data_IF_106463664228
#
_entry.id   IF_106463664228
#
_cell.length_a   1.000
_cell.length_b   1.000
_cell.length_c   1.000
_cell.angle_alpha   90.00
_cell.angle_beta   90.00
_cell.angle_gamma   90.00
#
_symmetry.space_group_name_H-M   'P 1'
#
loop_
_entity.id
_entity.type
_entity.pdbx_description
1 polymer ?
#
# COMPACT_ATOMS: atom_id res chain seq x y z
N UNK A 1 12.98 42.65 -4.60
CA UNK A 1 12.73 41.87 -5.75
C UNK A 1 11.93 40.90 -5.21
N UNK A 2 10.94 39.86 -6.15
CA UNK A 2 10.32 39.00 -5.55
C UNK A 2 11.25 37.82 -5.36
N UNK A 3 10.70 37.09 -4.09
CA UNK A 3 11.08 35.74 -3.72
C UNK A 3 10.55 34.97 -3.95
N UNK A 4 10.71 33.96 -4.59
CA UNK A 4 10.16 32.75 -5.20
C UNK A 4 10.62 31.51 -3.94
N UNK A 5 9.37 31.38 -3.13
CA UNK A 5 9.06 30.22 -1.96
C UNK A 5 8.66 28.63 -2.49
N UNK A 6 9.63 27.80 -2.08
CA UNK A 6 9.75 26.35 -2.55
C UNK A 6 9.23 25.67 -1.43
N UNK A 7 8.80 24.41 -1.31
CA UNK A 7 8.65 23.16 -0.66
C UNK A 7 10.25 22.51 -0.10
N UNK A 8 11.25 22.92 0.67
CA UNK A 8 12.34 21.76 0.97
C UNK A 8 11.58 20.23 0.97
N UNK A 9 12.02 19.49 -0.15
CA UNK A 9 11.60 18.68 0.48
C UNK A 9 11.98 17.84 1.04
N UNK A 10 13.35 17.25 1.99
CA UNK A 10 13.90 17.10 2.81
C UNK A 10 13.50 17.86 3.97
N UNK A 11 12.52 18.13 4.23
CA UNK A 11 12.23 18.75 5.58
C UNK A 11 11.08 17.67 6.50
N UNK A 12 10.72 16.24 5.74
CA UNK A 12 9.76 15.10 5.92
C UNK A 12 9.94 14.23 5.46
N UNK A 13 9.57 13.14 5.64
CA UNK A 13 10.02 11.63 4.83
C UNK A 13 8.38 11.03 5.00
N UNK A 14 8.17 9.80 4.33
CA UNK A 14 7.30 8.80 4.73
C UNK A 14 7.52 7.46 3.93
N UNK A 15 7.74 6.66 4.92
CA UNK A 15 8.20 4.82 4.01
C UNK A 15 7.00 4.39 4.48
N UNK A 16 7.15 3.70 2.63
CA UNK A 16 6.00 2.73 2.18
C UNK A 16 6.70 1.68 1.83
N UNK A 17 5.57 1.00 2.77
CA UNK A 17 5.75 -0.63 2.62
C UNK A 17 5.29 -1.09 1.89
N UNK A 18 5.38 -2.52 1.10
CA UNK A 18 4.51 -3.08 0.31
C UNK A 18 4.70 -4.52 0.24
N UNK A 19 3.58 -5.28 1.28
CA UNK A 19 3.56 -6.49 1.25
C UNK A 19 2.88 -7.51 0.40
N UNK A 20 3.45 -8.38 -0.26
CA UNK A 20 2.95 -9.76 -0.98
C UNK A 20 3.07 -10.36 -0.36
N UNK A 21 2.53 -11.48 -1.39
CA UNK A 21 2.77 -12.94 -0.47
C UNK A 21 3.86 -13.92 -0.72
N UNK A 22 4.79 -13.21 -1.73
CA UNK A 22 6.11 -13.71 -1.31
C UNK A 22 7.29 -12.43 -1.33
N UNK A 23 6.74 -11.21 -1.35
CA UNK A 23 8.16 -10.21 -1.54
C UNK A 23 7.49 -8.99 -0.60
N UNK A 24 8.67 -8.23 0.30
CA UNK A 24 7.57 -6.78 0.35
C UNK A 24 9.29 -5.73 -0.49
N UNK A 25 8.51 -4.90 -0.70
CA UNK A 25 8.77 -3.89 -1.15
C UNK A 25 9.05 -2.47 0.16
N UNK A 26 10.22 -1.85 0.11
CA UNK A 26 10.44 -0.31 0.91
C UNK A 26 10.63 0.96 -0.10
N UNK A 27 9.80 2.01 0.47
CA UNK A 27 10.10 3.04 -0.10
C UNK A 27 9.94 4.38 0.82
N UNK A 28 11.14 4.89 0.75
CA UNK A 28 11.37 6.36 1.22
C UNK A 28 10.83 7.87 0.61
N UNK A 29 10.20 8.40 0.53
CA UNK A 29 9.95 9.37 -0.32
C UNK A 29 9.79 10.58 0.22
N UNK A 30 10.13 11.68 -0.34
CA UNK A 30 10.20 13.23 0.25
C UNK A 30 8.86 13.82 0.20
N UNK A 31 8.92 15.07 0.80
CA UNK A 31 7.93 16.04 0.92
C UNK A 31 6.72 16.26 -0.63
N UNK A 32 7.65 16.02 -1.67
CA UNK A 32 7.40 16.35 -3.24
C UNK A 32 7.08 14.88 -3.43
N UNK A 33 6.96 13.84 -3.03
CA UNK A 33 6.77 12.45 -3.42
C UNK A 33 7.79 11.95 -4.58
N UNK A 34 9.07 12.45 -4.24
CA UNK A 34 10.20 11.83 -4.80
C UNK A 34 10.78 10.88 -4.28
N UNK A 35 10.79 9.75 -4.79
CA UNK A 35 11.64 8.58 -4.45
C UNK A 35 13.43 8.33 -4.08
N UNK A 36 13.24 9.03 -2.57
CA UNK A 36 14.65 8.75 -2.14
C UNK A 36 15.58 7.33 -2.10
N UNK A 37 14.88 6.34 -1.63
CA UNK A 37 15.41 5.06 -1.89
C UNK A 37 14.35 4.27 -1.93
N UNK A 38 14.82 2.91 -2.60
CA UNK A 38 14.13 1.63 -2.75
C UNK A 38 14.54 0.47 -3.02
N UNK A 39 13.61 -0.31 -1.76
CA UNK A 39 14.61 -2.20 -2.24
C UNK A 39 13.35 -2.58 -1.97
N UNK A 40 13.58 -3.81 -2.56
CA UNK A 40 12.57 -5.27 -2.76
C UNK A 40 13.51 -6.39 -2.28
N UNK A 41 12.91 -7.07 -1.36
CA UNK A 41 13.15 -8.23 -0.80
C UNK A 41 12.58 -9.40 -0.91
N UNK A 42 12.96 -10.36 -0.78
CA UNK A 42 11.94 -12.03 -1.09
C UNK A 42 11.96 -12.07 0.12
N UNK A 43 10.70 -11.89 1.23
CA UNK A 43 10.11 -12.30 2.47
C UNK A 43 8.94 -12.74 1.87
N UNK A 44 8.23 -14.10 2.17
CA UNK A 44 7.37 -14.90 1.87
C UNK A 44 6.21 -13.85 3.40
N UNK A 45 5.32 -13.81 3.34
CA UNK A 45 4.20 -13.57 4.05
C UNK A 45 3.81 -14.83 4.82
N UNK A 46 4.27 -14.32 6.22
CA UNK A 46 3.49 -15.60 7.00
C UNK A 46 2.66 -14.25 8.78
N UNK A 47 1.79 -15.15 8.72
CA UNK A 47 1.48 -14.20 10.04
C UNK A 47 1.95 -14.98 11.67
N UNK A 48 3.07 -15.74 11.73
CA UNK A 48 3.72 -16.18 13.15
C UNK A 48 4.55 -14.52 12.74
N UNK A 49 5.22 -14.54 14.64
CA UNK A 49 5.45 -13.80 14.80
C UNK A 49 7.32 -13.34 14.43
N UNK A 50 7.74 -14.34 14.44
CA UNK A 50 8.98 -14.31 12.91
C UNK A 50 9.22 -13.57 12.15
N UNK A 51 8.09 -13.47 11.15
CA UNK A 51 7.77 -12.91 9.82
C UNK A 51 7.97 -11.81 10.61
N UNK A 52 7.01 -10.80 11.22
CA UNK A 52 7.53 -9.49 11.97
C UNK A 52 8.56 -8.91 12.57
N UNK A 53 9.05 -10.24 13.34
CA UNK A 53 10.42 -9.30 13.92
C UNK A 53 11.49 -9.34 12.49
N UNK A 54 11.60 -10.27 10.94
CA UNK A 54 11.85 -9.93 10.65
C UNK A 54 11.83 -8.91 9.51
N UNK A 55 10.55 -8.58 9.11
CA UNK A 55 10.12 -7.21 8.71
C UNK A 55 10.71 -5.78 9.34
N UNK A 56 10.83 -6.01 10.35
CA UNK A 56 11.12 -4.49 11.50
C UNK A 56 12.54 -4.58 10.90
N UNK A 57 13.14 -5.95 11.17
CA UNK A 57 14.70 -5.89 10.72
C UNK A 57 14.88 -5.08 9.39
N UNK A 58 14.25 -6.10 8.52
CA UNK A 58 14.65 -5.69 6.86
C UNK A 58 14.08 -4.07 6.71
N UNK A 59 13.57 -3.15 7.58
CA UNK A 59 13.22 -1.70 7.74
C UNK A 59 14.42 -1.25 8.14
N UNK A 60 14.85 -1.45 9.45
CA UNK A 60 15.78 -1.06 10.38
C UNK A 60 17.04 -1.33 8.99
N UNK A 61 17.07 -1.96 8.54
CA UNK A 61 18.66 -2.23 7.28
C UNK A 61 17.95 -1.49 6.35
N UNK A 62 16.77 -1.05 5.87
CA UNK A 62 16.48 -0.14 4.66
C UNK A 62 17.03 1.45 5.70
N UNK A 63 16.87 1.73 6.23
CA UNK A 63 16.63 3.10 6.97
C UNK A 63 18.17 2.97 7.63
N UNK A 64 19.43 2.79 7.78
CA UNK A 64 20.17 2.51 7.86
C UNK A 64 21.56 3.82 7.79
N UNK A 65 21.24 3.67 6.46
CA UNK A 65 21.99 4.80 5.74
C UNK A 65 21.36 6.45 5.66
N UNK A 66 19.97 5.62 6.22
CA UNK A 66 19.28 7.40 5.88
C UNK A 66 19.43 8.14 7.36
N UNK A 67 19.81 9.60 6.72
CA UNK A 67 20.40 10.36 7.72
C UNK A 67 18.71 11.05 7.74
N UNK A 68 18.72 11.73 9.07
CA UNK A 68 17.33 12.08 9.83
C UNK A 68 16.17 11.24 9.78
N UNK A 69 16.64 10.33 10.41
CA UNK A 69 15.00 9.57 10.55
C UNK A 69 14.23 9.64 11.23
N UNK A 70 14.40 10.74 12.28
CA UNK A 70 13.45 11.92 13.06
C UNK A 70 12.47 12.55 12.66
N UNK A 71 12.80 12.45 11.17
CA UNK A 71 11.61 13.35 10.20
C UNK A 71 10.84 12.59 9.34
N UNK A 72 10.88 11.19 9.45
CA UNK A 72 9.84 10.34 9.14
C UNK A 72 8.81 10.39 9.26
N UNK A 73 7.45 11.55 9.08
CA UNK A 73 5.68 11.20 9.41
C UNK A 73 5.44 10.01 10.26
N UNK A 74 5.62 8.92 9.54
CA UNK A 74 4.87 8.00 9.60
C UNK A 74 5.47 6.55 8.28
N UNK A 75 4.57 5.55 8.55
CA UNK A 75 4.76 4.23 7.52
C UNK A 75 3.06 4.17 6.67
N UNK A 76 2.97 4.13 5.76
CA UNK A 76 1.88 3.77 5.17
C UNK A 76 2.02 2.55 4.38
N UNK A 77 1.45 0.92 4.69
CA UNK A 77 1.74 -0.21 4.44
C UNK A 77 0.26 -0.53 3.93
N UNK A 78 0.69 -0.96 2.25
CA UNK A 78 -0.59 -1.73 1.14
C UNK A 78 -0.37 -3.02 0.86
N UNK A 79 -1.48 -3.77 1.24
CA UNK A 79 -1.55 -5.54 1.38
C UNK A 79 -2.46 -5.70 0.46
N UNK A 80 -2.60 -6.33 -0.57
CA UNK A 80 -3.30 -7.12 -1.29
C UNK A 80 -4.78 -7.49 -0.46
N UNK A 81 -6.08 -6.94 -1.06
CA UNK A 81 -7.16 -7.63 -0.58
C UNK A 81 -8.10 -6.17 -0.27
N UNK A 82 -8.56 -6.50 0.61
CA UNK A 82 -10.15 -5.24 1.33
C UNK A 82 -9.98 -5.37 2.55
N UNK A 83 -9.49 -4.01 3.47
CA UNK A 83 -9.34 -3.91 4.51
C UNK A 83 -10.34 -2.23 4.89
N UNK A 84 -10.74 -2.81 6.41
CA UNK A 84 -11.46 -1.86 6.88
C UNK A 84 -11.01 -0.54 7.16
N UNK A 85 -11.09 0.71 6.60
CA UNK A 85 -10.90 1.48 6.92
C UNK A 85 -10.55 2.15 8.83
N UNK A 86 -9.30 2.56 8.81
CA UNK A 86 -9.45 3.04 10.59
C UNK A 86 -9.08 1.78 11.48
N UNK A 87 -9.76 0.52 11.05
CA UNK A 87 -9.29 -0.59 11.91
C UNK A 87 -8.04 -1.56 11.92
N UNK A 88 -7.79 -0.92 10.54
CA UNK A 88 -6.57 -2.34 10.33
C UNK A 88 -7.11 -3.47 10.38
N UNK A 89 -8.22 -3.74 9.95
CA UNK A 89 -8.84 -5.46 9.88
C UNK A 89 -9.05 -5.58 8.05
N UNK A 90 -8.16 -6.39 7.48
CA UNK A 90 -8.32 -6.92 6.54
C UNK A 90 -9.24 -8.01 6.49
N UNK A 91 -10.29 -7.80 6.15
CA UNK A 91 -11.94 -8.55 5.67
C UNK A 91 -11.62 -9.78 5.13
N UNK A 92 -10.70 -9.25 3.90
CA UNK A 92 -10.21 -10.79 3.10
C UNK A 92 -9.12 -10.59 2.10
N UNK A 93 -8.36 -11.37 2.34
CA UNK A 93 -7.08 -11.49 1.01
C UNK A 93 -7.34 -13.08 0.48
N UNK A 94 -7.36 -12.89 -1.06
CA UNK A 94 -7.49 -14.16 -1.61
C UNK A 94 -5.49 -14.47 -1.91
N UNK A 95 -4.94 -13.45 -2.00
CA UNK A 95 -3.41 -13.33 -2.35
C UNK A 95 -2.65 -13.69 -1.00
N UNK A 96 -3.21 -13.37 0.35
CA UNK A 96 -2.21 -14.11 1.59
C UNK A 96 -3.23 -14.80 2.26
N UNK A 97 -4.30 -15.78 1.53
CA UNK A 97 -4.97 -16.50 2.05
C UNK A 97 -5.69 -15.94 3.51
N UNK A 98 -6.15 -14.99 3.81
CA UNK A 98 -6.67 -14.35 5.28
C UNK A 98 -7.71 -13.72 5.05
N UNK A 99 -8.61 -14.05 6.15
CA UNK A 99 -10.09 -13.45 6.23
C UNK A 99 -10.43 -12.73 7.58
N UNK A 100 -10.83 -11.97 7.36
CA UNK A 100 -11.23 -11.30 9.15
C UNK A 100 -9.86 -11.07 9.97
N UNK A 101 -8.71 -10.54 9.61
CA UNK A 101 -7.41 -10.88 10.06
C UNK A 101 -6.87 -9.43 10.63
N UNK A 102 -6.82 -9.07 11.83
CA UNK A 102 -6.26 -8.36 12.34
C UNK A 102 -4.59 -7.78 11.93
N UNK A 103 -4.13 -6.45 11.07
CA UNK A 103 -3.40 -6.01 10.79
C UNK A 103 -2.33 -5.46 12.30
N UNK A 104 -3.43 -5.30 13.37
CA UNK A 104 -2.65 -4.70 14.43
C UNK A 104 -1.40 -5.31 15.00
N UNK A 105 -1.00 -6.50 14.18
CA UNK A 105 0.28 -6.59 15.34
C UNK A 105 1.36 -6.10 13.79
N UNK A 106 1.49 -5.01 12.25
CA UNK A 106 2.10 -4.52 12.38
C UNK A 106 1.94 -3.17 13.06
N UNK A 107 1.23 -2.64 13.10
CA UNK A 107 1.09 -1.48 14.10
C UNK A 107 1.85 -1.18 15.32
N UNK A 108 1.89 -2.65 15.84
CA UNK A 108 2.60 -2.85 17.36
C UNK A 108 3.95 -3.06 16.78
N UNK A 109 4.38 -3.30 15.54
CA UNK A 109 5.50 -3.52 15.35
C UNK A 109 6.91 -2.70 14.79
N UNK A 110 5.97 -1.21 14.07
CA UNK A 110 7.12 0.30 14.55
C UNK A 110 6.20 0.88 15.55
N UNK A 111 7.33 2.14 15.83
CA UNK A 111 7.44 3.31 16.82
C UNK A 111 7.02 4.36 15.92
N UNK A 112 6.30 4.25 14.97
CA UNK A 112 5.99 5.51 14.30
C UNK A 112 4.63 5.16 13.62
N UNK A 113 3.50 6.30 13.38
CA UNK A 113 1.98 6.36 13.10
C UNK A 113 1.86 4.91 11.82
N UNK A 114 1.34 4.09 11.74
CA UNK A 114 0.99 2.97 10.80
C UNK A 114 -0.69 3.05 10.38
N UNK A 115 -0.35 3.30 8.57
CA UNK A 115 -1.67 3.54 7.54
C UNK A 115 -1.96 2.19 6.87
N UNK A 116 -2.68 1.61 6.54
CA UNK A 116 -3.07 0.57 5.80
C UNK A 116 -3.83 0.86 4.70
N UNK A 117 -3.67 0.64 3.54
CA UNK A 117 -4.20 0.96 2.11
C UNK A 117 -3.98 -0.58 1.61
N UNK A 118 -5.40 -0.98 0.79
CA UNK A 118 -5.09 -1.94 -0.48
C UNK A 118 -4.39 -1.50 -1.76
N UNK A 119 -3.74 -2.71 -2.52
CA UNK A 119 -2.50 -2.23 -2.92
C UNK A 119 -2.74 -1.06 -4.50
N UNK A 120 -4.21 -1.60 -4.54
CA UNK A 120 -4.65 -1.10 -6.11
C UNK A 120 -4.21 0.32 -6.02
N UNK A 121 -5.64 0.80 -4.55
CA UNK A 121 -5.66 1.90 -4.16
C UNK A 121 -4.65 3.04 -3.88
N UNK A 122 -3.43 2.26 -3.00
CA UNK A 122 -2.07 2.65 -2.86
C UNK A 122 -1.63 3.09 -4.40
N UNK A 123 -1.47 2.45 -5.47
CA UNK A 123 -0.69 2.56 -6.70
C UNK A 123 -1.58 3.62 -7.19
N UNK A 124 -3.35 4.27 -6.86
CA UNK A 124 -4.29 4.94 -7.89
C UNK A 124 -3.49 5.98 -6.85
N UNK A 125 -3.49 6.14 -5.76
CA UNK A 125 -2.70 7.64 -5.13
C UNK A 125 -1.79 7.86 -5.42
N UNK A 126 -0.83 6.82 -5.89
CA UNK A 126 0.95 7.37 -6.25
C UNK A 126 0.62 8.31 -7.77
N UNK A 127 -0.57 7.90 -8.37
CA UNK A 127 -0.65 8.75 -9.21
C UNK A 127 -1.13 10.55 -9.45
N UNK A 128 -0.75 11.41 -10.36
CA UNK A 128 -1.15 12.33 -10.28
C UNK A 128 -2.87 12.41 -10.40
N UNK A 129 -3.26 13.01 -9.10
CA UNK A 129 -4.64 12.51 -9.45
C UNK A 129 -5.28 14.37 -9.73
N UNK A 130 -4.52 15.19 -9.64
CA UNK A 130 -4.96 16.46 -10.13
C UNK A 130 -4.82 16.40 -11.77
N UNK A 131 -4.05 15.54 -12.27
CA UNK A 131 -3.98 15.96 -13.73
C UNK A 131 -5.12 14.62 -14.08
N UNK A 132 -5.53 13.40 -13.23
CA UNK A 132 -5.94 12.49 -13.40
C UNK A 132 -6.87 12.67 -13.07
N UNK A 133 -8.16 13.62 -12.97
CA UNK A 133 -9.52 13.99 -11.88
C UNK A 133 -10.28 12.40 -12.15
N UNK A 134 -10.14 11.81 -13.27
CA UNK A 134 -11.12 10.92 -13.47
C UNK A 134 -10.01 9.82 -14.45
N UNK A 135 -9.98 8.76 -13.67
CA UNK A 135 -9.16 7.95 -14.37
C UNK A 135 -9.74 6.38 -13.51
N UNK A 136 -9.32 5.28 -14.22
CA UNK A 136 -9.23 3.75 -14.04
C UNK A 136 -7.60 3.31 -13.73
N UNK A 137 -7.28 2.84 -12.99
CA UNK A 137 -5.98 1.67 -12.22
C UNK A 137 -6.29 0.86 -12.66
N UNK A 138 -5.38 -0.46 -13.40
CA UNK A 138 -5.45 -1.92 -13.49
C UNK A 138 -4.31 -2.44 -13.06
N UNK A 139 -4.59 -2.83 -11.72
CA UNK A 139 -3.12 -3.81 -11.72
C UNK A 139 -3.16 -5.43 -12.32
N UNK A 140 -2.32 -5.26 -13.30
CA UNK A 140 -2.05 -6.68 -13.77
C UNK A 140 -1.11 -7.47 -13.90
N UNK A 141 -1.06 -8.03 -12.43
CA UNK A 141 -0.49 -9.35 -11.97
C UNK A 141 -0.86 -10.54 -12.29
N UNK A 142 -0.47 -11.55 -11.49
CA UNK A 142 -0.85 -12.93 -11.12
C UNK A 142 -2.56 -12.67 -10.77
N UNK A 143 -3.20 -11.63 -10.15
CA UNK A 143 -4.48 -11.25 -10.12
C UNK A 143 -4.70 -9.90 -10.32
N UNK A 144 -5.93 -9.72 -11.09
CA UNK A 144 -6.29 -8.85 -11.78
C UNK A 144 -6.74 -7.41 -10.19
N UNK A 145 -6.13 -6.52 -10.67
CA UNK A 145 -6.52 -5.51 -9.20
C UNK A 145 -6.73 -4.40 -9.62
N UNK A 146 -7.83 -3.86 -9.08
CA UNK A 146 -8.06 -1.90 -9.74
C UNK A 146 -8.75 -0.93 -8.66
N UNK A 147 -8.38 0.20 -9.01
CA UNK A 147 -8.63 1.26 -8.28
C UNK A 147 -9.50 1.93 -9.01
N UNK A 148 -10.19 3.34 -9.38
CA UNK A 148 -10.60 4.34 -10.03
C UNK A 148 -11.24 6.09 -9.07
N UNK A 149 -11.00 6.87 -9.61
CA UNK A 149 -11.09 8.09 -8.73
C UNK A 149 -12.08 8.95 -9.76
N UNK A 150 -12.85 9.39 -8.94
CA UNK A 150 -13.92 10.39 -10.03
C UNK A 150 -13.41 11.85 -9.45
N UNK A 151 -13.41 12.80 -9.69
CA UNK A 151 -13.15 14.43 -9.01
C UNK A 151 -11.99 14.04 -8.56
N UNK A 152 -10.94 13.88 -8.95
CA UNK A 152 -9.16 13.51 -8.16
C UNK A 152 -9.51 12.91 -6.65
N UNK A 153 -10.46 12.27 -6.18
CA UNK A 153 -11.08 11.35 -5.21
C UNK A 153 -11.03 9.81 -5.78
N UNK A 154 -10.30 9.06 -4.81
CA UNK A 154 -10.42 7.68 -5.10
C UNK A 154 -11.92 7.19 -4.01
N UNK A 155 -12.75 6.10 -4.79
CA UNK A 155 -13.59 5.71 -4.68
C UNK A 155 -13.41 4.35 -4.53
N UNK A 156 -13.79 4.27 -2.87
CA UNK A 156 -13.65 2.63 -2.32
C UNK A 156 -15.52 1.70 -1.91
N UNK A 157 -16.19 2.84 -2.09
CA UNK A 157 -17.35 2.72 -2.36
C UNK A 157 -17.91 2.32 -0.41
N UNK A 158 -19.10 1.76 0.20
CA UNK A 158 -19.76 1.66 1.28
C UNK A 158 -18.11 0.41 1.91
N UNK A 159 -18.05 -0.81 1.12
CA UNK A 159 -17.72 -1.96 1.17
C UNK A 159 -15.87 -1.83 1.18
N UNK A 160 -15.91 -0.89 0.64
CA UNK A 160 -14.32 -1.24 0.08
C UNK A 160 -14.50 -1.92 -1.22
N UNK A 161 -14.94 -1.89 -2.11
CA UNK A 161 -15.24 -3.32 -3.04
C UNK A 161 -15.25 -2.69 -4.34
N UNK A 162 -15.20 -0.55 -4.42
CA UNK A 162 -15.13 -0.78 -5.75
C UNK A 162 -14.74 -0.84 -6.78
N UNK A 163 -13.63 -1.22 -6.67
CA UNK A 163 -12.18 -1.11 -7.84
C UNK A 163 -12.25 -3.11 -8.14
N UNK A 164 -12.96 -3.58 -8.00
CA UNK A 164 -12.80 -5.17 -7.79
C UNK A 164 -13.29 -5.68 -8.95
N UNK A 165 -12.50 -5.28 -10.19
CA UNK A 165 -12.54 -5.13 -11.47
C UNK A 165 -12.39 -6.47 -11.59
N UNK A 166 -11.73 -8.07 -11.60
CA UNK A 166 -11.28 -8.69 -11.24
C UNK A 166 -12.28 -10.08 -11.28
N UNK A 167 -13.35 -9.44 -10.57
CA UNK A 167 -14.86 -10.25 -9.88
C UNK A 167 -15.46 -10.05 -10.94
N UNK A 168 -15.75 -9.19 -12.00
CA UNK A 168 -16.71 -9.42 -13.04
C UNK A 168 -16.86 -10.19 -13.96
N UNK A 169 -18.27 -10.90 -14.06
CA UNK A 169 -17.86 -12.23 -14.95
C UNK A 169 -18.04 -11.22 -16.20
N UNK A 170 -17.17 -11.85 -17.14
CA UNK A 170 -17.18 -11.60 -18.76
C UNK A 170 -17.39 -12.46 -19.22
N UNK A 171 -17.39 -13.84 -19.35
CA UNK A 171 -18.38 -14.79 -19.95
C UNK A 171 -19.14 -15.59 -18.95
N UNK A 172 -20.75 -15.77 -18.97
CA UNK A 172 -21.11 -16.41 -18.77
C UNK A 172 -21.17 -17.93 -18.91
N UNK A 173 -21.05 -18.68 -17.64
CA UNK A 173 -20.29 -20.28 -17.96
C UNK A 173 -19.76 -20.23 -18.44
N UNK A 174 -18.52 -19.37 -17.99
CA UNK A 174 -17.00 -19.37 -18.77
C UNK A 174 -16.40 -20.54 -17.38
N UNK A 175 -15.18 -20.21 -17.50
CA UNK A 175 -13.97 -21.24 -16.70
C UNK A 175 -14.43 -20.68 -15.50
N UNK A 176 -14.40 -21.27 -14.44
CA UNK A 176 -14.80 -21.02 -12.69
C UNK A 176 -13.52 -20.35 -12.48
N UNK A 177 -13.65 -19.00 -11.60
CA UNK A 177 -12.90 -18.38 -11.18
C UNK A 177 -11.70 -19.15 -10.01
N UNK A 178 -11.04 -19.13 -9.47
CA UNK A 178 -10.17 -19.69 -8.05
C UNK A 178 -10.17 -18.89 -7.00
N UNK A 179 -11.34 -18.39 -7.44
CA UNK A 179 -12.19 -17.09 -6.15
C UNK A 179 -13.32 -17.68 -5.53
N UNK A 180 -14.24 -18.68 -6.35
CA UNK A 180 -15.34 -19.11 -6.42
C UNK A 180 -16.39 -18.57 -7.68
#
# INVERSE_FOLDING_TARGET
>A
KAKMISINPAYRYAVGIRITAKHVGFVLVNLKSEIEKYERIRLEFSTEASYYSRLREELHHFLADVENQDRILGIGISVPGIIKPGDGILIKSHALQLENYSLGFLEQTFSLPVYFVNDANAAMMAEDLDRYKNALYLSLNNTLGGAFCIDGKLIQGENQKAGEFGHMILVPEGKQCYCG
#
